data_IF_263429538172
#
_entry.id   IF_263429538172
#
_cell.length_a   1.000
_cell.length_b   1.000
_cell.length_c   1.000
_cell.angle_alpha   90.00
_cell.angle_beta   90.00
_cell.angle_gamma   90.00
#
_symmetry.space_group_name_H-M   'P 1'
#
loop_
_entity.id
_entity.type
_entity.pdbx_description
1 polymer ?
#
# COMPACT_ATOMS: atom_id res chain seq x y z
N UNK A 1 -9.32 3.75 -3.30
CA UNK A 1 -10.51 2.13 -3.87
C UNK A 1 -9.38 1.54 -4.43
N UNK A 2 -9.20 0.75 -4.68
CA UNK A 2 -8.19 -0.40 -4.44
C UNK A 2 -8.73 -1.97 -6.10
N UNK A 3 -8.51 -2.53 -7.18
CA UNK A 3 -8.33 -3.32 -7.78
C UNK A 3 -7.68 -4.44 -7.51
N UNK A 4 -8.64 -5.73 -7.59
CA UNK A 4 -7.82 -6.66 -7.15
C UNK A 4 -8.04 -7.83 -8.81
N UNK A 5 -7.03 -7.81 -9.48
CA UNK A 5 -7.56 -8.89 -10.37
C UNK A 5 -7.88 -10.34 -10.19
N UNK A 6 -8.28 -10.92 -10.69
CA UNK A 6 -8.27 -12.66 -10.58
C UNK A 6 -8.72 -13.17 -9.65
N UNK A 7 -8.86 -14.58 -9.58
CA UNK A 7 -9.06 -15.39 -7.89
C UNK A 7 -7.67 -15.28 -7.18
N UNK A 8 -7.97 -14.41 -6.04
CA UNK A 8 -6.82 -14.45 -4.44
C UNK A 8 -7.86 -14.07 -3.43
N UNK A 9 -6.58 -15.08 -2.86
CA UNK A 9 -7.19 -15.27 -1.58
C UNK A 9 -7.77 -14.07 -0.40
N UNK A 10 -6.89 -12.74 -1.35
CA UNK A 10 -7.11 -11.62 -0.59
C UNK A 10 -9.02 -10.89 -0.54
N UNK A 11 -9.25 -11.22 -1.96
CA UNK A 11 -10.37 -10.78 -2.31
C UNK A 11 -11.00 -11.54 -1.73
N UNK A 12 -10.82 -12.79 -1.24
CA UNK A 12 -11.81 -13.91 -0.10
C UNK A 12 -11.69 -12.93 0.89
N UNK A 13 -10.86 -12.85 1.54
CA UNK A 13 -10.62 -12.25 2.69
C UNK A 13 -11.33 -10.35 2.76
N UNK A 14 -10.99 -9.88 1.52
CA UNK A 14 -11.56 -8.79 2.02
C UNK A 14 -13.53 -8.77 1.62
N UNK A 15 -13.94 -10.29 0.80
CA UNK A 15 -15.08 -9.66 0.80
C UNK A 15 -15.80 -10.81 2.29
N UNK A 16 -15.20 -11.42 3.21
CA UNK A 16 -15.48 -11.87 4.54
C UNK A 16 -15.13 -10.83 5.40
N UNK A 17 -14.24 -10.26 5.77
CA UNK A 17 -13.81 -9.45 6.69
C UNK A 17 -14.42 -7.65 6.66
N UNK A 18 -14.86 -7.47 5.11
CA UNK A 18 -14.94 -6.29 4.84
C UNK A 18 -13.89 -4.88 5.13
N UNK A 19 -12.90 -5.39 5.22
CA UNK A 19 -11.52 -4.43 5.95
C UNK A 19 -10.68 -4.85 5.36
N UNK A 20 -9.34 -4.14 5.24
CA UNK A 20 -8.16 -4.00 4.71
C UNK A 20 -7.52 -2.99 4.67
N UNK A 21 -5.94 -3.40 4.96
CA UNK A 21 -5.20 -1.95 4.75
C UNK A 21 -3.81 -1.54 3.94
N UNK A 22 -3.49 -0.94 2.79
CA UNK A 22 -2.89 0.03 2.19
C UNK A 22 -1.68 0.57 3.04
N UNK A 23 -0.14 -0.27 2.47
CA UNK A 23 0.48 0.11 2.63
C UNK A 23 1.71 0.25 1.85
N UNK A 24 1.99 1.61 2.04
CA UNK A 24 2.84 2.02 0.96
C UNK A 24 4.80 1.23 1.15
N UNK A 25 4.40 1.05 0.03
CA UNK A 25 6.02 0.17 -0.38
C UNK A 25 6.84 1.33 -0.46
N UNK A 26 8.78 0.99 -0.33
CA UNK A 26 9.43 1.48 -0.15
C UNK A 26 10.88 0.43 -0.70
N UNK A 27 11.78 1.34 -1.15
CA UNK A 27 12.96 0.50 -1.51
C UNK A 27 13.40 -0.48 -0.19
N UNK A 28 12.77 -0.17 1.16
CA UNK A 28 13.52 -1.40 2.01
C UNK A 28 12.41 -2.18 2.01
N UNK A 29 11.45 -2.27 1.80
CA UNK A 29 10.22 -3.62 2.07
C UNK A 29 9.99 -3.93 0.36
N UNK A 30 10.75 -3.06 -0.98
CA UNK A 30 10.48 -3.41 -2.02
C UNK A 30 10.58 -5.00 -2.42
N UNK A 31 11.49 -5.72 -1.36
CA UNK A 31 11.75 -7.25 -1.76
C UNK A 31 10.69 -8.31 -1.43
N UNK A 32 10.01 -7.80 -0.19
CA UNK A 32 8.99 -8.67 0.73
C UNK A 32 7.38 -8.19 -0.43
N UNK A 33 7.44 -6.74 -0.65
CA UNK A 33 6.31 -6.68 -1.34
C UNK A 33 6.00 -7.59 -2.61
N UNK A 34 7.68 -7.27 -3.88
CA UNK A 34 7.33 -8.15 -4.89
C UNK A 34 7.14 -9.59 -4.53
N UNK A 35 7.72 -10.31 -3.28
CA UNK A 35 7.51 -11.63 -3.37
C UNK A 35 5.90 -12.11 -2.58
N UNK A 36 4.94 -11.11 -1.99
CA UNK A 36 3.53 -11.33 -1.83
C UNK A 36 2.62 -11.36 -3.17
N UNK A 37 3.25 -10.27 -3.58
CA UNK A 37 3.04 -9.84 -5.33
C UNK A 37 2.70 -11.17 -6.10
N UNK A 38 3.81 -12.16 -5.95
CA UNK A 38 4.15 -13.26 -7.11
C UNK A 38 3.55 -14.25 -6.46
N UNK A 39 4.01 -14.64 -4.98
CA UNK A 39 3.25 -15.98 -4.68
C UNK A 39 1.88 -15.80 -4.24
N UNK A 40 1.29 -17.33 -4.53
CA UNK A 40 0.16 -17.32 -4.62
C UNK A 40 -0.76 -17.70 -2.93
N UNK A 41 -1.55 -16.50 -2.61
CA UNK A 41 -1.94 -16.54 -1.25
C UNK A 41 -2.59 -18.02 -0.80
N UNK A 42 -2.79 -18.90 -1.56
CA UNK A 42 -3.41 -20.09 -1.10
C UNK A 42 -2.29 -21.14 -0.52
N UNK A 43 -0.76 -20.68 -0.97
CA UNK A 43 -0.11 -21.62 -0.46
C UNK A 43 0.65 -21.61 0.67
N UNK A 44 0.75 -22.04 1.57
CA UNK A 44 0.89 -22.26 3.13
C UNK A 44 2.00 -21.61 3.21
N UNK A 45 3.03 -21.64 2.40
CA UNK A 45 4.46 -20.94 2.45
C UNK A 45 4.60 -19.67 2.55
N UNK A 46 3.73 -18.65 1.86
CA UNK A 46 3.79 -17.80 1.83
C UNK A 46 4.09 -16.31 2.96
N UNK A 47 3.33 -17.19 4.19
CA UNK A 47 3.73 -16.38 5.34
C UNK A 47 4.79 -16.98 6.26
N UNK A 48 5.70 -18.28 5.55
CA UNK A 48 6.73 -18.43 6.12
C UNK A 48 7.99 -17.78 5.91
N UNK A 49 7.89 -16.19 5.63
CA UNK A 49 9.23 -15.05 5.82
C UNK A 49 9.18 -14.35 6.77
N UNK A 50 10.73 -13.90 7.04
CA UNK A 50 10.86 -13.20 7.93
C UNK A 50 10.34 -11.79 7.78
N UNK A 51 8.65 -11.40 8.19
CA UNK A 51 8.48 -10.15 8.24
C UNK A 51 7.86 -9.58 9.28
N UNK A 52 7.84 -8.15 9.84
CA UNK A 52 7.07 -8.11 11.08
C UNK A 52 6.00 -7.25 10.46
N UNK A 53 5.10 -7.56 11.11
CA UNK A 53 3.65 -7.05 11.47
C UNK A 53 3.24 -6.76 12.26
N UNK A 54 2.66 -5.34 12.40
CA UNK A 54 1.67 -4.76 13.59
C UNK A 54 0.10 -4.87 13.29
N UNK A 55 -0.95 -4.83 14.36
CA UNK A 55 -2.03 -5.01 14.00
C UNK A 55 -2.73 -3.39 14.17
N UNK A 56 -3.64 -3.10 13.00
CA UNK A 56 -4.07 -1.88 12.91
C UNK A 56 -4.22 -0.90 13.97
N UNK A 57 -4.71 0.11 14.36
CA UNK A 57 -5.16 1.22 15.08
C UNK A 57 -5.99 1.19 15.41
N UNK A 58 -7.04 0.67 14.63
CA UNK A 58 -8.73 1.86 14.19
C UNK A 58 -9.65 -0.11 14.15
N UNK A 59 -9.11 -0.66 13.03
CA UNK A 59 -9.56 -1.66 12.01
C UNK A 59 -8.28 -2.98 12.60
N UNK A 60 -9.14 -4.24 12.31
CA UNK A 60 -8.67 -5.41 12.58
C UNK A 60 -7.70 -5.95 11.63
N UNK A 61 -7.18 -5.35 11.19
CA UNK A 61 -6.16 -5.39 9.73
C UNK A 61 -4.93 -5.40 10.28
N UNK A 62 -3.52 -6.55 9.42
CA UNK A 62 -2.50 -6.45 9.91
C UNK A 62 -1.85 -5.69 8.95
N UNK A 63 -0.60 -4.77 9.55
CA UNK A 63 0.07 -3.87 8.64
C UNK A 63 1.56 -4.29 8.64
N UNK A 64 2.33 -3.46 7.53
CA UNK A 64 3.69 -3.48 7.56
C UNK A 64 4.50 -3.15 8.44
N UNK A 65 5.15 -3.15 9.70
CA UNK A 65 5.50 -2.43 10.89
C UNK A 65 6.80 -0.88 9.93
N UNK A 66 7.20 -1.65 8.99
CA UNK A 66 8.37 -1.17 8.54
C UNK A 66 7.84 0.18 6.82
N UNK A 67 6.24 -0.15 6.87
CA UNK A 67 5.27 0.79 5.95
C UNK A 67 5.41 2.29 6.57
N UNK A 68 5.84 3.29 5.94
CA UNK A 68 6.00 4.47 6.86
C UNK A 68 4.75 4.96 6.49
N UNK A 69 3.85 4.95 5.86
CA UNK A 69 2.16 5.12 5.36
C UNK A 69 1.25 3.57 5.21
N UNK A 70 0.36 4.11 5.98
CA UNK A 70 -0.22 3.07 5.82
C UNK A 70 -2.01 3.25 5.91
N UNK A 71 -2.41 3.51 5.03
CA UNK A 71 -4.28 3.18 5.47
C UNK A 71 -4.99 2.05 5.73
N UNK A 72 -6.29 2.52 6.73
CA UNK A 72 -6.75 1.02 7.33
C UNK A 72 -8.24 1.82 6.30
N UNK A 73 -8.86 0.51 5.73
CA UNK A 73 -9.92 0.86 4.85
C UNK A 73 -11.14 -0.07 4.88
N UNK A 74 -12.24 0.28 5.12
CA UNK A 74 -13.37 -0.47 5.30
C UNK A 74 -14.30 -0.56 3.79
N UNK A 75 -14.34 -1.44 3.41
CA UNK A 75 -14.97 -1.46 2.05
C UNK A 75 -16.60 -1.05 2.37
N UNK A 76 -16.99 0.00 1.68
CA UNK A 76 -18.05 0.55 1.52
C UNK A 76 -19.41 -0.56 0.37
N UNK A 77 -18.47 -0.46 -1.01
CA UNK A 77 -18.96 -1.32 -1.57
C UNK A 77 -17.93 -1.78 -3.07
N UNK A 78 -18.63 -2.73 -3.91
CA UNK A 78 -17.66 -3.23 -5.07
C UNK A 78 -18.06 -3.29 -6.54
N UNK A 79 -17.58 -3.07 -7.57
CA UNK A 79 -17.93 -3.06 -8.43
C UNK A 79 -17.20 -4.59 -9.17
N UNK A 80 -17.80 -5.62 -9.89
CA UNK A 80 -17.13 -6.84 -10.34
C UNK A 80 -17.06 -6.31 -11.81
N UNK A 81 -16.21 -7.13 -12.72
CA UNK A 81 -15.68 -6.71 -13.66
C UNK A 81 -15.11 -8.34 -14.23
N UNK A 82 -14.91 -8.40 -15.19
CA UNK A 82 -14.31 -9.96 -15.99
C UNK A 82 -13.36 -10.45 -15.32
N UNK A 83 -12.64 -9.77 -15.02
CA UNK A 83 -11.38 -10.35 -14.89
C UNK A 83 -10.69 -9.69 -13.03
N UNK A 84 -11.55 -9.06 -12.40
CA UNK A 84 -11.03 -8.45 -11.40
C UNK A 84 -12.52 -7.55 -10.69
N UNK A 85 -12.19 -7.02 -9.60
CA UNK A 85 -13.19 -5.87 -8.52
C UNK A 85 -12.83 -4.78 -7.97
N UNK A 86 -13.25 -3.76 -8.39
CA UNK A 86 -13.22 -2.59 -7.71
C UNK A 86 -13.96 -1.99 -6.37
N UNK A 87 -12.82 -2.51 -5.45
CA UNK A 87 -13.51 -1.94 -4.08
C UNK A 87 -13.61 -0.22 -3.84
N UNK A 88 -14.73 0.35 -3.46
CA UNK A 88 -14.86 1.72 -3.29
C UNK A 88 -14.61 1.44 -1.58
N UNK A 89 -13.82 2.13 -0.88
CA UNK A 89 -13.34 2.21 0.74
C UNK A 89 -13.54 3.66 1.42
N UNK A 90 -13.77 3.60 2.54
CA UNK A 90 -14.22 4.45 3.48
C UNK A 90 -12.51 4.57 4.32
N UNK A 91 -11.55 5.56 4.05
CA UNK A 91 -10.51 5.80 5.41
C UNK A 91 -10.57 5.93 6.42
N UNK A 92 -10.46 4.51 7.34
CA UNK A 92 -10.93 4.50 8.56
C UNK A 92 -9.86 5.42 9.32
N UNK A 93 -8.27 4.88 9.09
CA UNK A 93 -7.43 5.67 9.87
C UNK A 93 -6.14 5.73 8.61
N UNK A 94 -5.45 6.89 9.17
CA UNK A 94 -3.95 6.64 8.28
C UNK A 94 -2.84 7.03 9.42
N UNK A 95 -2.06 5.71 9.24
CA UNK A 95 -0.77 5.48 10.37
C UNK A 95 0.22 6.35 9.30
N UNK A 96 1.34 7.46 9.90
CA UNK A 96 2.44 7.56 9.07
C UNK A 96 3.45 7.69 10.18
N UNK A 97 4.36 7.43 9.92
CA UNK A 97 5.88 7.74 10.54
C UNK A 97 5.95 9.47 10.89
N UNK A 98 6.44 9.57 11.46
CA UNK A 98 6.77 11.33 12.57
C UNK A 98 7.11 11.90 10.97
N UNK A 99 8.15 11.63 10.67
CA UNK A 99 8.95 12.33 9.24
C UNK A 99 8.09 12.57 8.21
N UNK A 100 7.59 11.77 7.68
CA UNK A 100 6.20 12.10 6.42
C UNK A 100 5.68 13.02 6.75
N UNK A 101 5.42 13.23 8.23
CA UNK A 101 4.38 14.70 8.09
C UNK A 101 5.08 15.76 8.48
N UNK A 102 6.49 15.59 9.06
CA UNK A 102 7.20 16.66 8.67
C UNK A 102 7.16 18.08 7.95
N UNK A 103 6.55 18.81 8.61
CA UNK A 103 6.38 19.99 7.68
C UNK A 103 7.43 20.90 7.22
N UNK A 104 8.55 20.98 8.47
CA UNK A 104 9.76 21.36 8.66
C UNK A 104 10.62 21.24 6.93
N UNK A 105 10.32 19.50 6.88
CA UNK A 105 11.28 19.28 5.45
C UNK A 105 10.50 19.55 4.51
N UNK A 106 10.94 19.66 3.22
CA UNK A 106 10.63 20.26 2.17
C UNK A 106 9.97 18.58 1.75
N UNK A 107 9.10 18.73 0.31
CA UNK A 107 8.45 17.57 -0.02
C UNK A 107 9.56 16.42 -0.69
N UNK A 108 10.45 17.60 -1.24
CA UNK A 108 11.62 16.52 -2.23
C UNK A 108 12.26 15.63 -0.90
N UNK A 109 12.82 16.89 0.57
CA UNK A 109 13.39 16.08 1.04
C UNK A 109 12.56 14.71 1.85
N UNK A 110 11.08 15.03 2.24
CA UNK A 110 10.37 13.97 2.52
C UNK A 110 10.42 12.70 1.77
N UNK A 111 10.31 12.83 0.36
CA UNK A 111 10.08 12.07 -0.98
C UNK A 111 12.14 11.24 -0.71
N UNK A 112 12.47 11.64 -0.75
CA UNK A 112 14.23 11.00 -0.56
C UNK A 112 14.49 10.54 0.80
N UNK A 113 13.75 10.89 1.75
CA UNK A 113 13.75 10.05 3.24
C UNK A 113 12.66 8.58 2.71
N UNK A 114 11.68 8.98 2.43
CA UNK A 114 10.36 7.46 1.67
C UNK A 114 11.03 6.39 1.26
N UNK A 115 11.68 7.38 0.17
CA UNK A 115 12.25 6.35 -0.87
C UNK A 115 11.10 5.43 -1.46
N UNK A 116 9.66 5.99 -2.27
CA UNK A 116 8.73 5.64 -2.53
C UNK A 116 8.70 4.37 -3.62
N UNK A 117 8.62 3.60 -3.73
CA UNK A 117 8.68 2.84 -5.37
C UNK A 117 7.70 2.69 -6.37
N UNK A 118 7.74 3.27 -7.32
CA UNK A 118 6.69 3.52 -8.57
C UNK A 118 6.94 1.88 -9.65
N UNK A 119 5.79 1.07 -9.34
CA UNK A 119 5.80 0.39 -10.42
C UNK A 119 5.38 0.49 -12.01
N UNK A 120 5.86 0.21 -13.22
CA UNK A 120 4.84 0.23 -14.23
C UNK A 120 5.43 -1.09 -14.80
N UNK A 121 4.21 -1.68 -15.58
CA UNK A 121 3.97 -3.71 -15.07
C UNK A 121 4.90 -4.09 -14.76
N UNK A 122 6.52 -5.07 -14.68
CA UNK A 122 7.07 -5.97 -13.77
C UNK A 122 8.61 -4.83 -13.60
N UNK A 123 8.27 -3.59 -13.99
CA UNK A 123 9.50 -3.06 -13.73
C UNK A 123 9.49 -1.77 -12.60
N UNK A 124 10.23 -2.22 -11.50
CA UNK A 124 9.94 -1.40 -10.08
C UNK A 124 11.55 0.35 -10.38
N UNK A 125 10.71 1.39 -10.16
CA UNK A 125 11.33 2.34 -10.74
C UNK A 125 11.22 3.55 -8.95
N UNK A 126 12.90 4.34 -9.00
CA UNK A 126 13.10 4.41 -7.85
C UNK A 126 12.37 5.96 -8.26
N UNK A 127 11.97 7.06 -7.02
CA UNK A 127 12.23 8.28 -7.03
C UNK A 127 13.11 8.87 -7.59
N UNK A 128 13.51 9.87 -8.27
CA UNK A 128 14.87 10.23 -8.79
C UNK A 128 15.09 11.56 -8.34
N UNK A 129 14.33 12.17 -7.49
CA UNK A 129 14.79 13.27 -6.74
C UNK A 129 13.96 14.51 -7.46
N UNK A 130 13.48 14.70 -8.54
CA UNK A 130 12.73 15.18 -8.75
C UNK A 130 11.46 15.34 -9.01
N UNK A 131 10.57 17.05 -8.66
CA UNK A 131 9.26 17.14 -9.39
C UNK A 131 8.76 17.47 -10.19
N UNK A 132 7.44 17.28 -11.15
CA UNK A 132 7.15 17.29 -11.85
C UNK A 132 6.28 18.34 -11.32
N UNK A 133 6.19 19.41 -12.32
CA UNK A 133 5.36 20.52 -11.42
C UNK A 133 3.55 20.15 -12.84
N UNK A 134 2.99 20.79 -12.67
CA UNK A 134 1.45 20.59 -13.35
C UNK A 134 0.75 22.44 -12.93
N UNK A 135 0.71 22.84 -14.08
CA UNK A 135 0.78 24.37 -13.65
C UNK A 135 0.80 25.35 -12.67
N UNK A 136 1.78 26.59 -13.01
CA UNK A 136 2.47 26.83 -11.68
C UNK A 136 1.69 27.58 -10.60
N UNK A 137 2.09 26.86 -9.41
CA UNK A 137 1.58 27.65 -8.27
C UNK A 137 1.98 29.11 -7.87
N UNK A 138 1.34 30.21 -9.31
CA UNK A 138 1.75 31.28 -8.56
C UNK A 138 -0.11 32.01 -9.00
N UNK A 139 -0.31 31.64 -7.61
CA UNK A 139 -1.82 32.61 -7.60
C UNK A 139 -1.47 32.77 -5.69
#
# INVERSE_FOLDING_TARGET
>A
MACIGGEKLTKDRIHAAKVFSANLVTEEILPIADYFGNIEGYNEDKMKVDVEFERGRVLNVPILSKSPWVYELEVDRSVVFDEGEVFFCKIRNVLVDDYVSDESLSIERRMNIIRPVQSIRQTYFRWDGTMASAFDKTA
#
